data_IF_483880944536
#
_entry.id   IF_483880944536
#
_cell.length_a   1.000
_cell.length_b   1.000
_cell.length_c   1.000
_cell.angle_alpha   90.00
_cell.angle_beta   90.00
_cell.angle_gamma   90.00
#
_symmetry.space_group_name_H-M   'P 1'
#
loop_
_entity.id
_entity.type
_entity.pdbx_description
1 polymer ?
#
# COMPACT_ATOMS: atom_id res chain seq x y z
N UNK A 1 -25.79 25.77 -13.05
CA UNK A 1 -25.42 25.79 -11.17
C UNK A 1 -24.43 24.91 -11.36
N UNK A 2 -23.01 25.64 -10.94
CA UNK A 2 -22.29 25.02 -10.31
C UNK A 2 -22.06 24.49 -9.05
N UNK A 3 -21.67 23.08 -9.16
CA UNK A 3 -21.46 21.85 -8.15
C UNK A 3 -20.32 22.44 -6.84
N UNK A 4 -21.32 23.22 -5.43
CA UNK A 4 -19.87 23.28 -5.14
C UNK A 4 -18.95 22.38 -5.18
N UNK A 5 -17.76 22.51 -4.62
CA UNK A 5 -16.68 21.34 -4.76
C UNK A 5 -16.73 20.75 -3.29
N UNK A 6 -17.32 21.04 -2.29
CA UNK A 6 -17.81 20.33 -1.40
C UNK A 6 -18.68 19.44 -1.05
N UNK A 7 -19.51 18.73 -2.00
CA UNK A 7 -20.63 18.26 -2.40
C UNK A 7 -19.87 16.52 -2.77
N UNK A 8 -19.14 15.97 -1.32
CA UNK A 8 -19.22 14.17 -1.26
C UNK A 8 -20.71 14.42 -2.48
N UNK A 9 -20.43 13.51 -3.57
CA UNK A 9 -21.88 13.55 -4.56
C UNK A 9 -22.64 12.07 -3.52
N UNK A 10 -23.64 12.56 -3.64
CA UNK A 10 -25.16 12.19 -3.27
C UNK A 10 -25.17 10.79 -3.71
N UNK A 11 -24.44 10.84 -4.82
CA UNK A 11 -24.28 9.16 -5.95
C UNK A 11 -23.15 8.14 -5.26
N UNK A 12 -22.46 8.95 -4.40
CA UNK A 12 -21.52 7.92 -4.06
C UNK A 12 -21.46 7.41 -2.53
N UNK A 13 -22.54 8.14 -1.84
CA UNK A 13 -22.78 8.05 -0.32
C UNK A 13 -23.99 6.53 -0.70
N UNK A 14 -24.98 6.77 -1.78
CA UNK A 14 -26.00 5.71 -1.91
C UNK A 14 -25.63 4.56 -2.10
N UNK A 15 -24.58 4.26 -3.31
CA UNK A 15 -24.12 3.35 -3.33
C UNK A 15 -23.21 2.00 -1.74
N UNK A 16 -23.21 3.02 -1.11
CA UNK A 16 -22.54 2.66 0.02
C UNK A 16 -23.32 1.93 1.36
N UNK A 17 -24.36 3.11 1.29
CA UNK A 17 -25.63 3.41 2.84
C UNK A 17 -25.86 1.97 2.25
N UNK A 18 -26.12 1.43 4.20
CA UNK A 18 -26.66 0.01 4.29
C UNK A 18 -28.00 0.55 4.58
N UNK A 19 -28.56 1.59 4.84
CA UNK A 19 -29.70 2.00 5.33
C UNK A 19 -30.04 3.86 4.75
N UNK A 20 -31.30 3.79 4.74
CA UNK A 20 -31.36 5.31 4.10
C UNK A 20 -30.87 6.27 5.65
N UNK A 21 -29.89 7.40 5.26
CA UNK A 21 -29.60 8.49 6.43
C UNK A 21 -28.12 7.70 6.99
N UNK A 22 -27.78 6.74 6.43
CA UNK A 22 -25.84 5.73 6.98
C UNK A 22 -24.65 7.12 5.98
N UNK A 23 -24.27 7.64 7.14
CA UNK A 23 -23.26 8.00 7.11
C UNK A 23 -21.67 7.80 7.78
N UNK A 24 -22.29 6.79 8.38
CA UNK A 24 -21.16 6.53 9.42
C UNK A 24 -20.13 4.85 9.23
N UNK A 25 -21.00 4.35 8.55
CA UNK A 25 -20.54 2.75 8.17
C UNK A 25 -19.05 3.09 7.34
N UNK A 26 -18.26 1.55 7.75
CA UNK A 26 -17.00 1.98 6.88
C UNK A 26 -16.58 1.72 6.14
N UNK A 27 -17.55 1.33 5.25
CA UNK A 27 -18.45 1.23 3.53
C UNK A 27 -18.28 2.70 3.09
N UNK A 28 -19.19 3.83 3.84
CA UNK A 28 -19.69 5.36 3.10
C UNK A 28 -18.34 6.00 3.51
N UNK A 29 -17.41 5.58 4.78
CA UNK A 29 -16.61 6.71 4.95
C UNK A 29 -15.10 6.35 3.78
N UNK A 30 -15.32 4.65 3.54
CA UNK A 30 -14.14 4.48 2.60
C UNK A 30 -14.95 5.06 1.41
N UNK A 31 -16.02 4.94 0.74
CA UNK A 31 -16.21 6.04 -0.72
C UNK A 31 -15.96 7.65 -0.80
N UNK A 32 -16.66 7.97 0.32
CA UNK A 32 -16.41 9.37 0.89
C UNK A 32 -14.82 9.79 0.42
N UNK A 33 -13.83 9.29 0.96
CA UNK A 33 -12.52 9.33 1.25
C UNK A 33 -12.27 9.27 -0.13
N UNK A 34 -12.67 8.26 -1.06
CA UNK A 34 -11.95 7.76 -2.04
C UNK A 34 -12.68 9.06 -3.30
N UNK A 35 -13.63 9.23 -3.41
CA UNK A 35 -14.31 10.53 -3.68
C UNK A 35 -13.30 11.51 -3.60
N UNK A 36 -12.77 12.51 -2.32
CA UNK A 36 -12.15 13.26 -1.87
C UNK A 36 -10.83 13.27 -2.74
N UNK A 37 -10.06 11.85 -1.98
CA UNK A 37 -9.05 11.90 -3.01
C UNK A 37 -8.83 12.19 -4.67
N UNK A 38 -9.56 11.60 -5.03
CA UNK A 38 -9.86 11.69 -6.56
C UNK A 38 -9.74 13.30 -7.08
N UNK A 39 -10.81 14.04 -6.69
CA UNK A 39 -11.20 15.62 -6.62
C UNK A 39 -9.64 16.43 -5.80
N UNK A 40 -8.70 16.02 -4.82
CA UNK A 40 -7.33 16.44 -4.84
C UNK A 40 -6.00 15.61 -5.78
N UNK A 41 -6.85 14.37 -5.88
CA UNK A 41 -6.06 14.39 -7.25
C UNK A 41 -5.69 15.49 -8.18
N UNK A 42 -6.89 15.64 -8.97
CA UNK A 42 -7.14 16.83 -9.95
C UNK A 42 -6.48 17.25 -9.80
N UNK A 43 -6.81 18.40 -8.79
CA UNK A 43 -6.05 19.77 -8.61
C UNK A 43 -4.51 19.42 -8.61
N UNK A 44 -4.09 18.61 -7.94
CA UNK A 44 -2.50 18.46 -8.02
C UNK A 44 -2.02 18.52 -9.06
N UNK A 45 -2.73 17.70 -10.32
CA UNK A 45 -2.47 17.82 -11.71
C UNK A 45 -2.12 19.33 -12.31
N UNK A 46 -3.27 19.82 -12.08
CA UNK A 46 -3.45 20.92 -12.21
C UNK A 46 -2.46 22.51 -11.24
N UNK A 47 -2.40 21.94 -10.40
CA UNK A 47 -1.39 22.83 -9.07
C UNK A 47 -0.23 21.94 -8.17
N UNK A 48 0.92 21.77 -8.98
CA UNK A 48 1.26 20.57 -8.69
C UNK A 48 2.33 21.15 -7.35
N UNK A 49 2.58 22.30 -7.13
CA UNK A 49 3.39 23.56 -6.41
C UNK A 49 2.36 23.36 -4.70
N UNK A 50 1.08 23.03 -4.98
CA UNK A 50 0.28 23.55 -3.78
C UNK A 50 0.78 22.58 -2.82
N UNK A 51 1.43 23.40 -1.88
CA UNK A 51 1.91 22.18 -0.80
C UNK A 51 1.15 21.90 0.77
N UNK A 52 -0.30 22.80 0.21
CA UNK A 52 -1.39 22.64 1.35
C UNK A 52 -2.59 21.06 0.66
N UNK A 53 -2.28 21.39 -0.35
CA UNK A 53 -3.34 20.34 -1.45
C UNK A 53 -2.35 18.83 -1.16
N UNK A 54 -0.76 19.47 -1.38
CA UNK A 54 -0.65 17.76 -1.14
C UNK A 54 -0.60 17.13 0.00
N UNK A 55 -0.07 18.08 1.42
CA UNK A 55 -0.97 17.50 2.84
C UNK A 55 -2.43 16.87 2.91
N UNK A 56 -3.16 17.68 2.46
CA UNK A 56 -4.49 17.40 2.80
C UNK A 56 -4.60 15.51 1.89
N UNK A 57 -4.22 15.74 0.56
CA UNK A 57 -4.15 14.81 -0.10
C UNK A 57 -3.52 13.26 0.98
N UNK A 58 -2.23 13.72 1.51
CA UNK A 58 -1.75 12.67 2.23
C UNK A 58 -2.39 12.13 3.77
N UNK A 59 -3.44 13.11 4.28
CA UNK A 59 -3.84 12.99 4.87
C UNK A 59 -5.37 11.79 4.98
N UNK A 60 -5.82 12.25 4.02
CA UNK A 60 -6.93 11.57 3.82
C UNK A 60 -6.46 10.08 2.93
N UNK A 61 -5.04 9.82 2.38
CA UNK A 61 -4.55 8.95 1.87
C UNK A 61 -4.46 8.02 3.66
N UNK A 62 -3.83 8.29 4.22
CA UNK A 62 -3.67 7.96 5.81
C UNK A 62 -5.15 7.16 6.26
N UNK A 63 -5.96 8.38 6.27
CA UNK A 63 -7.54 8.03 6.72
C UNK A 63 -8.33 7.15 6.01
N UNK A 64 -8.02 6.68 4.82
CA UNK A 64 -8.65 5.77 3.81
C UNK A 64 -7.96 4.25 4.36
N UNK A 65 -6.87 4.52 4.58
CA UNK A 65 -5.81 3.06 5.02
C UNK A 65 -6.20 2.78 6.49
N UNK A 66 -6.71 3.70 7.54
CA UNK A 66 -6.82 3.22 8.89
C UNK A 66 -7.97 2.28 8.61
N UNK A 67 -9.05 3.11 8.17
CA UNK A 67 -10.75 2.33 7.55
C UNK A 67 -10.68 1.51 6.65
N UNK A 68 -9.63 0.97 6.40
CA UNK A 68 -9.51 -0.27 5.25
C UNK A 68 -8.92 -1.23 6.07
N UNK A 69 -7.79 -1.14 6.79
CA UNK A 69 -7.51 -1.84 7.80
C UNK A 69 -8.39 -2.55 8.90
N UNK A 70 -9.44 -1.62 9.45
CA UNK A 70 -10.33 -1.86 10.54
C UNK A 70 -11.18 -2.76 9.28
N UNK A 71 -11.55 -2.16 8.32
CA UNK A 71 -12.48 -3.63 7.38
C UNK A 71 -12.02 -4.54 7.64
N UNK A 72 -10.68 -4.84 6.96
CA UNK A 72 -10.29 -6.56 6.43
C UNK A 72 -10.15 -7.12 8.38
N UNK A 73 -9.83 -6.41 9.23
CA UNK A 73 -10.01 -7.12 10.66
C UNK A 73 -11.33 -7.85 10.80
N UNK A 74 -12.38 -6.89 10.69
CA UNK A 74 -13.73 -7.18 10.84
C UNK A 74 -14.46 -7.88 9.85
N UNK A 75 -14.13 -7.55 8.55
CA UNK A 75 -15.26 -7.90 7.77
C UNK A 75 -14.43 -8.18 6.08
N UNK A 76 -13.82 -9.43 6.14
CA UNK A 76 -13.10 -9.28 4.98
C UNK A 76 -13.36 -9.55 3.86
N UNK A 77 -14.96 -9.86 3.72
CA UNK A 77 -15.91 -9.48 2.27
C UNK A 77 -16.38 -8.29 2.13
N UNK A 78 -16.19 -7.34 3.04
CA UNK A 78 -16.78 -6.07 2.48
C UNK A 78 -15.52 -5.10 2.48
N UNK A 79 -14.27 -5.68 3.12
CA UNK A 79 -13.22 -5.27 2.36
C UNK A 79 -12.85 -5.56 1.09
N UNK A 80 -12.89 -6.82 0.61
CA UNK A 80 -12.48 -7.43 -0.95
C UNK A 80 -13.29 -6.41 -2.13
N UNK A 81 -14.66 -6.82 -1.68
CA UNK A 81 -15.89 -5.76 -2.40
C UNK A 81 -15.55 -4.34 -2.83
N UNK A 82 -15.19 -3.77 -1.35
CA UNK A 82 -14.42 -2.24 -1.16
C UNK A 82 -13.44 -1.96 -2.09
N UNK A 83 -12.61 -2.78 -1.96
CA UNK A 83 -11.21 -2.71 -2.72
C UNK A 83 -11.62 -2.78 -4.51
N UNK A 84 -12.11 -3.77 -4.96
CA UNK A 84 -12.84 -4.11 -6.46
C UNK A 84 -13.72 -2.75 -6.63
N UNK A 85 -14.69 -2.47 -6.36
CA UNK A 85 -15.57 -1.81 -6.50
C UNK A 85 -14.84 -0.02 -6.69
N UNK A 86 -14.31 0.31 -5.54
CA UNK A 86 -12.86 1.86 -5.68
C UNK A 86 -11.91 1.90 -6.70
N UNK A 87 -11.25 0.49 -7.22
CA UNK A 87 -10.19 0.40 -7.86
C UNK A 87 -9.09 0.40 -7.52
N UNK A 88 -9.58 0.05 -5.80
CA UNK A 88 -8.06 0.38 -5.10
C UNK A 88 -7.01 -0.76 -5.03
N UNK A 89 -6.17 -0.49 -5.49
CA UNK A 89 -4.71 -1.60 -5.49
C UNK A 89 -4.39 -2.16 -3.70
N UNK A 90 -4.33 -3.43 -3.26
CA UNK A 90 -3.83 -4.58 -2.45
C UNK A 90 -2.93 -4.23 -2.02
N UNK A 91 -2.48 -3.03 -1.38
CA UNK A 91 -1.31 -2.18 -0.98
C UNK A 91 -0.68 -3.15 0.13
N UNK A 92 0.67 -3.57 -0.11
CA UNK A 92 1.32 -4.96 0.56
C UNK A 92 1.39 -4.61 2.12
N UNK A 93 1.74 -3.45 2.16
CA UNK A 93 1.38 -2.94 3.66
C UNK A 93 0.78 -3.84 4.35
N UNK A 94 -0.79 -4.54 3.73
CA UNK A 94 -1.47 -5.09 4.64
C UNK A 94 -1.63 -6.54 3.92
N UNK A 95 -0.37 -7.55 3.38
CA UNK A 95 -0.36 -8.24 3.23
C UNK A 95 0.75 -8.62 3.96
N UNK A 96 0.36 -10.34 4.63
CA UNK A 96 1.78 -10.73 5.75
C UNK A 96 2.42 -11.42 5.02
N UNK A 97 2.54 -11.11 4.02
CA UNK A 97 4.04 -11.66 3.22
C UNK A 97 5.07 -10.47 2.38
N UNK A 98 4.37 -9.10 2.87
CA UNK A 98 5.00 -7.92 2.29
C UNK A 98 6.28 -7.73 3.49
N UNK A 99 6.97 -8.00 3.10
CA UNK A 99 8.58 -7.69 3.67
C UNK A 99 8.51 -6.16 3.72
N UNK A 100 8.56 -5.85 4.89
CA UNK A 100 8.78 -4.16 5.16
C UNK A 100 10.09 -4.09 4.61
N UNK A 101 10.01 -3.56 3.86
CA UNK A 101 11.58 -2.06 3.63
C UNK A 101 12.24 -1.81 4.33
N UNK A 102 13.70 -2.10 4.79
CA UNK A 102 14.27 -2.05 5.66
C UNK A 102 14.37 -0.50 5.74
N UNK A 103 13.80 0.29 7.11
CA UNK A 103 13.31 1.53 7.10
C UNK A 103 14.72 2.36 7.50
N UNK A 104 15.71 1.56 7.36
CA UNK A 104 17.36 2.51 7.48
C UNK A 104 17.81 2.16 6.35
N UNK A 105 18.76 3.21 5.24
CA UNK A 105 19.61 2.93 4.37
C UNK A 105 20.62 2.09 4.97
N UNK A 106 21.21 1.13 4.53
CA UNK A 106 22.36 0.28 5.22
C UNK A 106 23.39 1.10 5.44
N UNK A 107 24.26 1.49 6.10
CA UNK A 107 25.35 2.25 6.67
C UNK A 107 26.65 1.70 5.46
N UNK A 108 27.38 2.40 5.30
CA UNK A 108 28.38 2.09 4.80
C UNK A 108 29.24 0.84 5.25
N UNK A 109 29.44 1.00 6.63
CA UNK A 109 29.66 -0.47 7.46
C UNK A 109 29.07 -1.41 7.06
N UNK A 110 27.87 -1.08 7.00
CA UNK A 110 27.00 -2.39 6.55
C UNK A 110 26.79 -3.20 5.67
N UNK A 111 26.91 -2.20 4.48
CA UNK A 111 27.17 -2.44 2.86
C UNK A 111 28.35 -3.48 2.58
N UNK A 112 30.09 -2.87 3.40
CA UNK A 112 30.85 -3.95 3.31
C UNK A 112 30.74 -4.99 4.13
N UNK A 113 29.84 -4.56 5.27
CA UNK A 113 29.79 -6.41 5.72
C UNK A 113 28.98 -7.56 5.04
N UNK A 114 27.88 -6.46 4.74
CA UNK A 114 27.16 -7.73 3.67
C UNK A 114 27.82 -7.65 2.08
N UNK A 115 28.66 -7.49 1.76
CA UNK A 115 29.34 -7.47 0.60
C UNK A 115 30.59 -8.80 1.14
N UNK A 116 31.20 -8.80 2.41
CA UNK A 116 31.95 -9.70 3.06
C UNK A 116 31.12 -10.92 3.21
N UNK A 117 30.21 -10.97 3.46
CA UNK A 117 28.99 -11.98 3.98
C UNK A 117 28.73 -12.84 2.72
N UNK A 118 28.39 -11.83 1.32
CA UNK A 118 28.02 -12.39 -0.01
C UNK A 118 29.41 -13.49 -0.66
N UNK A 119 30.75 -12.55 -0.37
CA UNK A 119 31.52 -13.13 -0.65
C UNK A 119 32.00 -14.62 0.27
N UNK A 120 31.45 -14.94 1.43
CA UNK A 120 32.05 -16.08 1.79
C UNK A 120 31.12 -17.16 1.73
N UNK A 121 29.52 -16.68 1.07
CA UNK A 121 28.97 -17.65 0.63
C UNK A 121 29.08 -17.88 -0.71
N UNK A 122 29.46 -17.43 -1.68
CA UNK A 122 30.18 -17.69 -2.78
C UNK A 122 31.13 -18.69 -2.97
N UNK A 123 32.13 -18.71 -1.95
CA UNK A 123 33.30 -19.10 -1.98
C UNK A 123 32.49 -20.55 -1.32
N UNK A 124 31.86 -20.30 0.14
CA UNK A 124 32.00 -21.77 0.32
C UNK A 124 30.84 -22.87 -0.56
N UNK A 125 29.83 -22.09 -1.49
CA UNK A 125 28.92 -23.01 -2.73
C UNK A 125 30.28 -23.52 -3.62
N UNK A 126 31.71 -22.69 -3.85
CA UNK A 126 32.40 -23.32 -5.26
C UNK A 126 33.00 -24.59 -4.39
N UNK A 127 33.17 -24.30 -3.05
CA UNK A 127 33.94 -25.57 -2.37
C UNK A 127 33.25 -26.51 -2.07
N UNK A 128 31.90 -26.26 -1.96
CA UNK A 128 31.33 -27.56 -2.34
C UNK A 128 30.67 -28.71 -3.44
N UNK A 129 31.03 -27.80 -4.58
CA UNK A 129 30.52 -27.98 -5.64
C UNK A 129 31.85 -28.61 -6.16
N UNK A 130 32.88 -28.14 -5.78
CA UNK A 130 33.95 -28.97 -5.85
C UNK A 130 33.95 -29.82 -5.33
N UNK A 131 34.16 -30.02 -3.55
CA UNK A 131 33.94 -31.46 -3.38
C UNK A 131 32.79 -32.68 -3.96
N UNK A 132 31.94 -32.15 -4.69
CA UNK A 132 30.64 -32.84 -5.39
C UNK A 132 31.56 -33.68 -6.72
N UNK A 133 32.19 -32.70 -7.16
CA UNK A 133 33.14 -32.89 -8.85
C UNK A 133 33.94 -33.97 -8.51
N UNK A 134 34.90 -33.69 -7.65
CA UNK A 134 36.00 -34.71 -6.98
C UNK A 134 35.32 -36.40 -6.39
N UNK A 135 34.22 -35.97 -5.88
CA UNK A 135 33.21 -37.60 -5.47
C UNK A 135 32.47 -38.38 -6.62
N UNK A 136 32.50 -37.50 -7.80
CA UNK A 136 31.91 -37.89 -9.09
C UNK A 136 32.71 -38.39 -10.04
N UNK A 137 34.01 -38.30 -9.93
CA UNK A 137 35.44 -38.95 -10.61
C UNK A 137 35.21 -40.27 -10.59
N UNK A 138 34.93 -40.98 -10.96
CA UNK A 138 35.17 -43.10 -11.28
C UNK A 138 37.00 -42.95 -11.24
N UNK A 139 37.47 -43.82 -10.33
CA UNK A 139 39.27 -44.33 -10.67
C UNK A 139 39.02 -44.56 -12.29
#
# INVERSE_FOLDING_TARGET
MLAHPGHTSVRTLKRWQRFEGDTGSSEVVVGVLSARIAQHTRHMEKEPKDTQAKRRLTMLLSHRNRVLKYLRRNNRQTYERVLEVEGIRKTGMFDPAYRKRPTKRPTKRGLVEARKRAQKKVVKLAKAQEKKRKKKRPS
#
